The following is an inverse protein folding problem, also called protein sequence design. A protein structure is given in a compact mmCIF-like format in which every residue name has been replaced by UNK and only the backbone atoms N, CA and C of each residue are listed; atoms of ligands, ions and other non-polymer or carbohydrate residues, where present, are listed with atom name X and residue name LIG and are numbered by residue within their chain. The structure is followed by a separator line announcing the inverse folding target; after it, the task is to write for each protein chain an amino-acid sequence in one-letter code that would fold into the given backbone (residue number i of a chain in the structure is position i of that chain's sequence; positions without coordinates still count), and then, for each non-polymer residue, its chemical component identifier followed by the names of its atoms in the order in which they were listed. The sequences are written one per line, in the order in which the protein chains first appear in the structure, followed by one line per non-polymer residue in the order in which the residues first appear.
data_IF_576238961058
#
_entry.id   IF_576238961058
#
_cell.length_a   1.000
_cell.length_b   1.000
_cell.length_c   1.000
_cell.angle_alpha   90.00
_cell.angle_beta   90.00
_cell.angle_gamma   90.00
#
_symmetry.space_group_name_H-M   'P 1'
#
loop_
_entity.id
_entity.type
_entity.pdbx_description
1 polymer ?
#
# COMPACT_ATOMS: atom_id res chain seq x y z
N UNK A 1 16.08 14.36 6.69
CA UNK A 1 14.55 14.03 6.69
C UNK A 1 13.55 14.30 7.72
N UNK A 2 12.73 14.90 7.79
CA UNK A 2 11.51 15.32 8.51
C UNK A 2 11.10 14.32 8.91
N UNK A 3 11.70 13.59 9.93
CA UNK A 3 10.95 12.09 10.50
C UNK A 3 9.45 12.99 11.35
N UNK A 4 8.57 13.20 10.56
CA UNK A 4 7.41 13.19 11.94
C UNK A 4 6.76 12.04 12.66
N UNK A 5 6.72 12.31 14.05
CA UNK A 5 6.09 11.29 14.46
C UNK A 5 4.56 10.80 14.14
N UNK A 6 3.81 11.64 13.19
CA UNK A 6 2.50 11.10 12.80
C UNK A 6 2.92 9.93 12.00
N UNK A 7 1.76 9.66 12.86
CA UNK A 7 1.34 7.64 12.09
C UNK A 7 1.03 7.73 11.14
N UNK A 8 0.47 8.77 10.51
CA UNK A 8 -0.03 8.70 9.08
C UNK A 8 1.27 8.90 7.89
N UNK A 9 2.38 8.61 8.16
CA UNK A 9 3.53 8.38 7.77
C UNK A 9 3.98 6.97 8.00
N UNK A 10 3.43 6.44 8.68
CA UNK A 10 4.17 4.78 9.05
C UNK A 10 3.29 3.98 8.24
N UNK A 11 4.19 2.89 7.68
CA UNK A 11 3.55 2.05 6.71
C UNK A 11 4.19 0.21 7.26
N UNK A 12 3.00 -0.38 7.10
CA UNK A 12 3.55 -2.30 7.59
C UNK A 12 3.25 -2.64 6.28
N UNK A 13 4.61 -3.37 5.90
CA UNK A 13 4.69 -4.34 4.68
C UNK A 13 4.59 -6.34 5.05
N UNK A 14 2.85 -6.53 4.88
CA UNK A 14 2.52 -7.77 5.29
C UNK A 14 2.70 -8.45 3.99
N UNK A 15 2.88 -9.84 4.16
CA UNK A 15 3.26 -10.97 3.16
C UNK A 15 1.46 -11.30 2.62
N UNK A 16 1.21 -11.82 1.73
CA UNK A 16 0.30 -12.18 1.57
C UNK A 16 -0.18 -12.84 -0.06
N UNK A 17 -0.14 -14.37 0.10
CA UNK A 17 0.41 -14.72 -1.27
C UNK A 17 1.26 -14.90 -2.14
N UNK A 18 2.45 -14.50 -2.11
CA UNK A 18 3.29 -14.69 -2.61
C UNK A 18 3.79 -12.79 -3.14
N UNK A 19 2.46 -11.98 -2.54
CA UNK A 19 2.95 -10.73 -2.74
C UNK A 19 2.94 -9.68 -1.61
N UNK A 20 3.22 -8.59 -1.05
CA UNK A 20 2.90 -8.06 -0.13
C UNK A 20 1.83 -6.90 -0.30
N UNK A 21 1.05 -6.59 0.99
CA UNK A 21 -0.25 -5.51 1.21
C UNK A 21 0.51 -4.54 1.81
N UNK A 22 0.52 -3.36 1.47
CA UNK A 22 0.89 -2.01 2.35
C UNK A 22 -0.45 -1.38 3.04
N UNK A 23 -0.07 -1.42 4.49
CA UNK A 23 -0.96 -1.18 5.31
C UNK A 23 -0.75 0.30 6.38
N UNK A 24 -1.33 1.33 6.07
CA UNK A 24 -1.76 2.67 6.80
C UNK A 24 -1.32 1.88 8.60
N UNK A 25 -0.58 2.58 9.28
CA UNK A 25 -0.75 2.29 10.85
C UNK A 25 -1.47 3.25 11.53
N UNK A 26 -2.19 4.29 10.99
CA UNK A 26 -3.00 4.98 11.68
C UNK A 26 -4.49 4.99 11.29
N UNK A 27 -4.83 4.36 9.67
CA UNK A 27 -6.35 4.00 9.54
C UNK A 27 -6.45 2.50 9.47
N UNK A 28 -5.47 1.51 9.39
CA UNK A 28 -5.34 0.26 8.77
C UNK A 28 -6.14 -0.36 7.36
N UNK A 29 -6.25 0.50 6.78
CA UNK A 29 -6.39 0.63 5.52
C UNK A 29 -5.14 0.34 4.56
N UNK A 30 -5.18 -0.47 3.54
CA UNK A 30 -4.45 -0.79 2.32
C UNK A 30 -3.94 0.17 1.17
N UNK A 31 -3.18 0.57 0.79
CA UNK A 31 -2.85 1.12 -0.21
C UNK A 31 -3.28 0.39 -1.47
N UNK A 32 -4.36 1.41 -2.42
CA UNK A 32 -5.01 0.53 -3.47
C UNK A 32 -4.83 1.44 -4.64
N UNK A 33 -4.19 0.61 -5.60
CA UNK A 33 -3.95 1.15 -7.14
C UNK A 33 -5.43 1.10 -8.00
N UNK A 34 -6.49 1.00 -7.40
CA UNK A 34 -7.78 1.20 -8.37
C UNK A 34 -7.64 0.11 -9.46
N UNK A 35 -6.83 -0.63 -9.58
CA UNK A 35 -6.97 -1.62 -10.95
C UNK A 35 -6.41 -0.64 -11.89
N UNK A 36 -5.60 0.73 -11.54
CA UNK A 36 -4.46 1.40 -12.43
C UNK A 36 -3.07 1.33 -12.58
N UNK A 37 -2.72 1.24 -13.68
CA UNK A 37 -1.29 0.58 -13.82
C UNK A 37 -0.09 1.55 -14.69
N UNK A 38 -1.06 2.37 -14.99
CA UNK A 38 0.20 3.29 -15.81
C UNK A 38 1.18 4.16 -15.06
N UNK A 39 2.15 4.19 -14.86
CA UNK A 39 3.30 5.25 -14.68
C UNK A 39 2.20 6.89 -14.18
N UNK A 40 2.31 6.60 -12.70
CA UNK A 40 1.86 8.39 -12.11
C UNK A 40 0.38 8.19 -11.56
N UNK A 41 -0.40 7.00 -11.98
CA UNK A 41 -1.77 6.87 -11.37
C UNK A 41 -1.76 6.97 -10.02
N UNK A 42 -3.09 7.32 -9.66
CA UNK A 42 -3.19 7.67 -8.34
C UNK A 42 -3.46 6.99 -7.73
N UNK A 43 -3.16 6.63 -6.18
CA UNK A 43 -3.20 5.76 -5.25
C UNK A 43 -4.03 5.97 -4.77
N UNK A 44 -5.13 5.44 -3.36
CA UNK A 44 -6.61 5.39 -2.66
C UNK A 44 -5.78 4.65 -1.18
N UNK A 45 -6.67 4.33 -0.58
CA UNK A 45 -6.18 3.39 1.02
C UNK A 45 -8.13 2.57 0.83
N UNK A 46 -8.07 1.97 0.64
CA UNK A 46 -9.11 0.72 0.99
C UNK A 46 -9.33 -0.27 1.99
N UNK A 47 -10.04 -0.71 2.17
CA UNK A 47 -10.62 -1.77 3.12
C UNK A 47 -9.90 -3.14 2.50
N UNK A 48 -9.39 -3.44 3.44
CA UNK A 48 -8.93 -5.79 3.23
C UNK A 48 -10.23 -5.91 2.05
N UNK A 49 -9.51 -6.55 0.73
CA UNK A 49 -10.46 -6.99 0.40
C UNK A 49 -9.42 -8.19 -0.69
N UNK A 50 -9.75 -9.69 -1.15
CA UNK A 50 -8.78 -10.32 -1.87
C UNK A 50 -8.34 -9.71 -3.50
N UNK A 51 -9.09 -8.57 -4.08
CA UNK A 51 -8.23 -8.06 -5.08
C UNK A 51 -7.28 -7.42 -5.27
N UNK A 52 -6.61 -7.81 -6.43
CA UNK A 52 -4.99 -7.62 -7.19
C UNK A 52 -4.45 -6.14 -6.76
N UNK A 53 -5.42 -5.30 -6.64
CA UNK A 53 -5.09 -3.95 -6.65
C UNK A 53 -4.71 -3.59 -5.09
N UNK A 54 -4.89 -4.38 -4.29
CA UNK A 54 -3.97 -4.32 -2.70
C UNK A 54 -2.95 -5.07 -2.46
N UNK A 55 -2.57 -5.59 -3.97
CA UNK A 55 -1.35 -6.34 -3.47
C UNK A 55 -0.38 -5.82 -4.57
N UNK A 56 0.94 -5.66 -3.72
CA UNK A 56 2.30 -5.15 -4.64
C UNK A 56 3.56 -6.54 -4.85
N UNK A 57 3.95 -5.65 -5.64
CA UNK A 57 5.76 -6.74 -5.59
C UNK A 57 6.88 -5.44 -5.72
N UNK A 58 7.68 -6.08 -4.69
CA UNK A 58 8.89 -4.39 -4.99
C UNK A 58 10.05 -5.20 -6.00
N UNK A 59 9.76 -4.61 -6.86
CA UNK A 59 11.28 -4.64 -7.98
C UNK A 59 12.61 -4.10 -7.78
N UNK A 60 14.04 -4.16 -8.01
CA UNK A 60 15.22 -3.41 -8.07
C UNK A 60 14.52 -2.47 -9.55
N UNK A 61 15.03 -1.39 -9.23
CA UNK A 61 15.07 -0.85 -10.42
C UNK A 61 16.57 -1.03 -11.38
#
# INVERSE_FOLDING_TARGET
MSSSDSYNQRWILEAYGGNYRIKNVSTGLYLDGGGNTANGSDLKQWSSDPSTNLQWQFVNP
#
